data_IF_768567439016
#
_entry.id   IF_768567439016
#
_cell.length_a   1.000
_cell.length_b   1.000
_cell.length_c   1.000
_cell.angle_alpha   90.00
_cell.angle_beta   90.00
_cell.angle_gamma   90.00
#
_symmetry.space_group_name_H-M   'P 1'
#
loop_
_entity.id
_entity.type
_entity.pdbx_description
1 polymer ?
#
# COMPACT_ATOMS: atom_id res chain seq x y z
N UNK A 1 28.80 89.08 12.33
CA UNK A 1 29.02 87.69 12.35
C UNK A 1 28.63 86.69 11.42
N UNK A 2 29.41 86.27 10.32
CA UNK A 2 29.12 85.51 9.17
C UNK A 2 28.67 84.32 9.18
N UNK A 3 27.34 83.20 9.22
CA UNK A 3 27.31 82.01 9.44
C UNK A 3 28.16 81.08 8.33
N UNK A 4 29.43 80.47 9.05
CA UNK A 4 30.83 79.61 8.25
C UNK A 4 30.18 78.28 8.54
N UNK A 5 29.25 78.26 8.10
CA UNK A 5 28.65 76.70 8.37
C UNK A 5 28.73 76.03 6.67
N UNK A 6 30.19 75.05 6.36
CA UNK A 6 30.59 74.22 5.27
C UNK A 6 29.33 73.68 4.53
N UNK A 7 29.40 74.28 2.90
CA UNK A 7 28.29 73.99 2.23
C UNK A 7 27.31 72.21 2.16
N UNK A 8 28.61 71.53 3.11
CA UNK A 8 28.54 69.85 3.40
C UNK A 8 27.05 69.53 3.98
N UNK A 9 26.87 70.27 5.36
CA UNK A 9 25.86 70.63 5.92
C UNK A 9 24.48 70.41 4.99
N UNK A 10 24.02 71.39 4.16
CA UNK A 10 23.06 71.66 3.42
C UNK A 10 22.96 70.30 2.65
N UNK A 11 23.64 69.68 1.88
CA UNK A 11 23.60 68.76 1.03
C UNK A 11 22.96 67.27 1.35
N UNK A 12 23.30 67.59 2.76
CA UNK A 12 22.47 66.06 3.46
C UNK A 12 21.02 65.93 4.33
N UNK A 13 20.32 66.42 3.22
CA UNK A 13 18.66 65.80 3.10
C UNK A 13 18.49 64.21 3.88
N UNK A 14 18.34 64.06 4.58
CA UNK A 14 17.85 62.58 4.34
C UNK A 14 17.76 61.51 3.33
N UNK A 15 18.34 60.75 3.12
CA UNK A 15 17.99 60.04 1.82
C UNK A 15 17.15 58.90 2.25
N UNK A 16 17.08 58.30 3.73
CA UNK A 16 16.27 57.33 3.93
C UNK A 16 14.75 57.25 3.67
N UNK A 17 14.14 58.44 3.92
CA UNK A 17 12.67 58.23 2.61
C UNK A 17 12.42 58.34 1.83
N UNK A 18 13.57 58.47 0.89
CA UNK A 18 12.94 58.39 -0.34
C UNK A 18 13.07 56.78 -1.20
N UNK A 19 14.46 55.97 -0.75
CA UNK A 19 14.95 54.91 -0.57
C UNK A 19 13.21 53.81 -1.03
N UNK A 20 12.82 54.16 0.39
CA UNK A 20 11.24 53.64 0.98
C UNK A 20 10.46 53.69 0.03
N UNK A 21 10.05 55.12 -0.22
CA UNK A 21 8.61 55.58 -1.00
C UNK A 21 8.95 54.94 -2.35
N UNK A 22 10.22 54.77 -3.13
CA UNK A 22 10.58 54.29 -4.49
C UNK A 22 10.05 52.78 -4.49
N UNK A 23 10.59 51.91 -2.70
CA UNK A 23 10.16 50.72 -3.42
C UNK A 23 8.90 50.43 -3.09
N UNK A 24 8.36 51.30 -2.39
CA UNK A 24 7.02 51.35 -2.29
C UNK A 24 5.98 51.26 -3.62
N UNK A 25 6.60 52.79 -4.22
CA UNK A 25 5.70 52.87 -5.65
C UNK A 25 6.23 51.92 -6.48
N UNK A 26 7.28 50.60 -6.41
CA UNK A 26 7.65 49.75 -7.41
C UNK A 26 6.69 48.77 -6.82
N UNK A 27 6.35 48.46 -6.01
CA UNK A 27 6.03 47.27 -5.30
C UNK A 27 4.65 47.20 -4.99
N UNK A 28 3.63 48.27 -5.22
CA UNK A 28 2.24 48.81 -5.56
C UNK A 28 2.27 48.50 -6.74
N UNK A 29 3.17 49.14 -8.04
CA UNK A 29 2.93 48.86 -9.21
C UNK A 29 3.08 47.67 -10.09
N UNK A 30 3.90 47.13 -8.89
CA UNK A 30 3.68 45.28 -9.55
C UNK A 30 2.84 44.90 -9.17
N UNK A 31 2.75 44.97 -7.71
CA UNK A 31 1.31 44.21 -6.93
C UNK A 31 -0.01 44.44 -8.35
N UNK A 32 -0.08 45.66 -8.60
CA UNK A 32 -1.68 46.64 -9.48
C UNK A 32 -1.29 45.51 -10.65
N UNK A 33 -0.24 45.44 -11.22
CA UNK A 33 0.41 44.48 -12.75
C UNK A 33 -0.36 43.27 -12.48
N UNK A 34 0.40 42.59 -11.38
CA UNK A 34 0.06 41.47 -11.96
C UNK A 34 -1.25 40.48 -10.75
N UNK A 35 -1.22 41.50 -10.02
CA UNK A 35 -2.44 41.06 -8.96
C UNK A 35 -3.76 42.62 -8.62
N UNK A 36 -4.26 42.84 -9.99
CA UNK A 36 -5.24 44.02 -10.07
C UNK A 36 -6.03 43.77 -8.38
N UNK A 37 -5.83 45.05 -7.50
CA UNK A 37 -6.91 45.18 -6.56
C UNK A 37 -8.79 44.45 -6.98
N UNK A 38 -8.92 44.49 -7.95
CA UNK A 38 -10.34 43.81 -8.61
C UNK A 38 -10.65 41.91 -8.07
N UNK A 39 -8.98 41.52 -8.57
CA UNK A 39 -9.11 40.36 -8.49
C UNK A 39 -8.98 40.10 -6.87
N UNK A 40 -7.84 40.36 -6.62
CA UNK A 40 -7.58 40.96 -4.83
C UNK A 40 -9.10 40.36 -3.98
N UNK A 41 -10.18 41.49 -4.24
CA UNK A 41 -11.39 41.70 -3.78
C UNK A 41 -12.04 40.39 -3.93
N UNK A 42 -12.36 39.88 -5.18
CA UNK A 42 -12.98 39.17 -5.80
C UNK A 42 -12.63 37.96 -4.76
N UNK A 43 -11.17 37.57 -4.90
CA UNK A 43 -10.78 36.37 -3.96
C UNK A 43 -11.03 36.49 -2.61
N UNK A 44 -11.00 37.70 -1.69
CA UNK A 44 -11.44 38.22 -0.89
C UNK A 44 -12.69 37.51 -0.34
N UNK A 45 -13.38 37.85 -1.34
CA UNK A 45 -15.41 37.90 -1.24
C UNK A 45 -15.20 36.54 -1.13
N UNK A 46 -14.92 35.98 -1.94
CA UNK A 46 -15.10 34.26 -2.60
C UNK A 46 -14.27 33.76 -0.77
N UNK A 47 -13.20 33.84 -0.35
CA UNK A 47 -13.01 33.57 0.97
C UNK A 47 -13.82 33.54 1.77
N UNK A 48 -14.47 35.04 1.89
CA UNK A 48 -15.46 35.28 2.91
C UNK A 48 -17.05 33.96 2.80
N UNK A 49 -17.44 34.18 1.83
CA UNK A 49 -18.38 33.65 1.42
C UNK A 49 -18.22 31.94 1.02
N UNK A 50 -17.30 31.70 1.22
CA UNK A 50 -16.99 29.69 1.03
C UNK A 50 -18.16 29.19 1.39
N UNK A 51 -18.45 28.21 0.65
CA UNK A 51 -19.51 27.25 1.21
C UNK A 51 -19.36 25.65 0.62
N UNK A 52 -18.90 25.01 1.06
CA UNK A 52 -18.95 23.45 0.85
C UNK A 52 -19.77 22.71 -0.11
N UNK A 53 -19.69 22.43 -1.23
CA UNK A 53 -20.68 22.13 -2.17
C UNK A 53 -21.22 20.75 -1.53
N UNK A 54 -22.40 20.44 -2.24
CA UNK A 54 -22.94 18.96 -1.44
C UNK A 54 -22.51 17.74 -1.45
N UNK A 55 -21.87 18.01 -3.02
CA UNK A 55 -21.02 16.60 -3.18
C UNK A 55 -19.81 16.64 -2.60
N UNK A 56 -19.18 17.54 -2.14
CA UNK A 56 -18.07 17.21 -1.87
C UNK A 56 -17.80 17.28 -0.70
N UNK A 57 -16.63 16.39 -0.45
CA UNK A 57 -16.11 15.82 1.35
C UNK A 57 -15.13 16.68 1.88
N UNK A 58 -15.30 16.78 3.25
CA UNK A 58 -14.53 17.80 4.27
C UNK A 58 -13.12 18.11 3.41
N UNK A 59 -12.73 16.76 2.84
CA UNK A 59 -11.39 17.38 2.51
C UNK A 59 -10.84 17.87 1.29
N UNK A 60 -11.79 17.28 -0.10
CA UNK A 60 -12.09 18.83 -1.18
C UNK A 60 -12.47 19.78 -0.72
N UNK A 61 -13.52 20.36 0.51
CA UNK A 61 -13.85 21.42 0.77
C UNK A 61 -12.57 22.12 1.13
N UNK A 62 -11.72 21.51 2.11
CA UNK A 62 -10.66 22.03 2.97
C UNK A 62 -9.36 22.32 1.59
N UNK A 63 -8.98 21.41 0.87
CA UNK A 63 -8.16 21.37 -0.48
C UNK A 63 -8.45 23.03 -1.07
N UNK A 64 -9.83 22.89 -1.71
CA UNK A 64 -10.57 24.05 -1.94
C UNK A 64 -10.44 25.30 -1.55
N UNK A 65 -10.68 25.30 0.02
CA UNK A 65 -10.66 26.68 0.80
C UNK A 65 -9.10 27.06 0.80
N UNK A 66 -7.75 26.38 0.87
CA UNK A 66 -6.58 26.25 1.33
C UNK A 66 -6.22 26.72 -0.19
N UNK A 67 -6.77 26.69 -1.54
CA UNK A 67 -6.29 27.02 -2.80
C UNK A 67 -6.59 28.45 -2.98
N UNK A 68 -8.15 28.65 -2.39
CA UNK A 68 -8.12 30.23 -2.52
C UNK A 68 -7.74 31.08 -1.70
N UNK A 69 -6.81 30.81 -0.35
CA UNK A 69 -5.82 31.39 0.63
C UNK A 69 -4.35 31.54 -0.27
N UNK A 70 -4.21 30.69 -0.89
CA UNK A 70 -3.27 30.61 -1.77
C UNK A 70 -3.10 31.50 -2.94
N UNK A 71 -4.22 31.73 -3.43
CA UNK A 71 -4.48 32.84 -4.62
C UNK A 71 -4.76 34.06 -4.32
N UNK A 72 -4.84 34.55 -2.84
CA UNK A 72 -5.25 35.86 -2.35
C UNK A 72 -3.79 35.53 -0.94
N UNK A 73 -2.51 35.46 -1.45
CA UNK A 73 -1.56 35.94 -0.29
C UNK A 73 -1.81 37.24 0.76
N UNK A 74 -2.20 38.16 0.06
CA UNK A 74 -1.97 39.31 0.71
C UNK A 74 -3.67 39.66 1.41
N UNK A 75 -4.36 38.45 1.88
CA UNK A 75 -5.91 38.19 2.26
C UNK A 75 -6.52 38.89 3.43
N UNK A 76 -4.84 38.89 4.65
CA UNK A 76 -5.01 39.62 5.78
C UNK A 76 -6.07 39.14 7.08
N UNK A 77 -6.71 37.64 6.39
CA UNK A 77 -7.53 37.32 7.60
C UNK A 77 -6.32 37.17 8.53
N UNK A 78 -6.76 35.97 9.83
CA UNK A 78 -5.96 35.88 11.16
C UNK A 78 -6.86 34.36 10.65
N UNK A 79 -5.46 33.26 11.41
CA UNK A 79 -5.78 32.42 11.45
C UNK A 79 -7.27 31.71 12.16
N UNK A 80 -7.33 32.39 12.82
CA UNK A 80 -8.88 31.73 13.80
C UNK A 80 -10.12 32.85 12.72
N UNK A 81 -10.17 33.81 11.70
CA UNK A 81 -10.99 34.04 11.14
C UNK A 81 -11.04 33.04 10.11
N UNK A 82 -9.97 32.25 9.23
CA UNK A 82 -10.09 31.55 8.56
C UNK A 82 -10.51 30.70 8.70
N UNK A 83 -10.52 29.93 9.95
CA UNK A 83 -11.06 28.40 10.49
C UNK A 83 -12.62 28.82 11.06
N UNK A 84 -12.88 30.04 11.73
CA UNK A 84 -14.27 30.25 11.78
C UNK A 84 -14.98 30.15 10.74
N UNK A 85 -14.51 31.00 9.76
CA UNK A 85 -15.13 30.79 7.93
C UNK A 85 -15.27 29.71 7.81
N UNK A 86 -14.22 29.11 7.28
CA UNK A 86 -14.45 27.32 7.06
C UNK A 86 -15.28 26.53 8.21
N UNK A 87 -15.42 26.68 9.20
CA UNK A 87 -16.32 25.81 10.40
C UNK A 87 -17.71 26.01 9.41
N UNK A 88 -18.03 27.78 9.79
CA UNK A 88 -19.49 28.28 9.11
C UNK A 88 -20.02 27.50 7.98
N UNK A 89 -18.87 27.16 6.81
CA UNK A 89 -18.97 27.19 5.47
C UNK A 89 -19.21 25.37 5.33
N UNK A 90 -19.23 24.55 6.37
CA UNK A 90 -19.40 23.42 6.48
C UNK A 90 -20.68 22.92 6.25
N UNK A 91 -20.95 21.50 5.63
CA UNK A 91 -22.51 20.98 5.93
C UNK A 91 -22.28 20.58 7.68
N UNK A 92 -23.60 20.72 8.19
CA UNK A 92 -23.94 19.91 9.30
C UNK A 92 -23.20 19.00 9.79
N UNK A 93 -23.12 17.98 9.11
CA UNK A 93 -23.00 16.23 9.10
C UNK A 93 -21.61 16.54 9.37
N UNK A 94 -20.43 17.39 8.54
CA UNK A 94 -18.87 17.42 8.74
C UNK A 94 -18.76 18.59 10.26
N UNK A 95 -19.58 19.53 10.49
CA UNK A 95 -19.72 20.20 11.62
C UNK A 95 -19.75 19.15 12.70
N UNK A 96 -20.99 18.05 12.64
CA UNK A 96 -20.94 17.57 13.98
C UNK A 96 -20.05 16.38 14.12
N UNK A 97 -19.38 16.17 13.29
CA UNK A 97 -17.85 14.98 13.05
C UNK A 97 -16.76 15.61 13.42
N UNK A 98 -16.66 17.31 13.16
CA UNK A 98 -15.84 17.77 14.11
C UNK A 98 -16.01 17.98 15.28
N UNK A 99 -16.55 18.45 15.42
CA UNK A 99 -17.27 18.76 17.15
C UNK A 99 -17.14 16.88 17.77
N UNK A 100 -17.59 16.29 17.10
CA UNK A 100 -17.74 15.00 17.99
C UNK A 100 -15.75 14.51 18.06
N UNK A 101 -15.17 14.97 17.29
CA UNK A 101 -13.61 14.54 17.33
C UNK A 101 -12.89 15.55 18.29
N UNK A 102 -13.41 16.48 18.61
CA UNK A 102 -12.88 17.88 19.86
C UNK A 102 -13.74 17.53 21.27
N UNK A 103 -14.59 16.85 20.82
CA UNK A 103 -14.95 16.44 22.11
C UNK A 103 -15.65 17.87 22.81
N UNK A 104 -16.17 18.69 22.27
CA UNK A 104 -17.01 20.76 22.17
C UNK A 104 -17.06 20.70 21.06
N UNK A 105 -17.47 21.92 21.06
CA UNK A 105 -17.27 22.75 19.83
C UNK A 105 -16.60 23.23 19.60
N UNK A 106 -15.36 23.14 18.43
CA UNK A 106 -14.44 23.28 17.69
C UNK A 106 -14.19 24.93 18.07
N UNK A 107 -15.33 26.20 17.55
CA UNK A 107 -14.77 27.41 17.96
C UNK A 107 -14.35 27.93 19.10
N UNK A 108 -14.41 26.93 20.42
CA UNK A 108 -14.95 26.91 22.30
C UNK A 108 -13.38 26.70 22.06
N UNK A 109 -12.96 26.19 21.14
CA UNK A 109 -11.54 25.67 21.56
C UNK A 109 -9.99 27.04 21.10
N UNK A 110 -9.03 27.04 21.45
CA UNK A 110 -7.84 27.77 21.55
C UNK A 110 -7.57 27.86 19.48
N UNK A 111 -6.97 28.26 18.67
CA UNK A 111 -6.91 28.43 17.67
C UNK A 111 -5.74 27.72 17.52
N UNK A 112 -4.80 26.96 18.44
CA UNK A 112 -3.57 26.33 18.58
C UNK A 112 -4.42 25.21 18.58
N UNK A 113 -5.53 24.45 18.93
CA UNK A 113 -6.32 23.22 19.63
C UNK A 113 -6.81 23.16 18.18
N UNK A 114 -7.54 23.91 17.36
CA UNK A 114 -8.34 23.78 16.42
C UNK A 114 -7.33 23.38 15.25
N UNK A 115 -6.25 24.27 14.96
CA UNK A 115 -5.21 24.10 13.98
C UNK A 115 -5.00 22.22 14.26
N UNK A 116 -4.12 22.10 15.38
CA UNK A 116 -3.78 20.30 15.84
C UNK A 116 -4.69 19.48 15.11
N UNK A 117 -6.19 19.98 15.50
CA UNK A 117 -6.94 18.69 15.61
C UNK A 117 -7.95 18.73 13.59
N UNK A 118 -8.07 20.00 13.26
CA UNK A 118 -8.07 19.55 11.53
C UNK A 118 -6.74 18.97 11.11
N UNK A 119 -5.69 18.85 11.21
CA UNK A 119 -4.37 18.22 10.95
C UNK A 119 -4.92 16.81 11.44
N UNK A 120 -5.16 16.70 12.87
CA UNK A 120 -5.57 14.88 13.05
C UNK A 120 -6.14 14.35 12.32
N UNK A 121 -7.18 15.20 12.01
CA UNK A 121 -8.44 14.43 11.05
C UNK A 121 -7.59 14.62 9.52
N UNK A 122 -6.80 15.70 9.06
CA UNK A 122 -6.10 15.08 7.37
C UNK A 122 -5.13 13.60 7.68
N UNK A 123 -4.61 13.72 8.74
CA UNK A 123 -3.86 12.65 9.07
C UNK A 123 -4.69 11.32 9.28
N UNK A 124 -5.71 11.56 10.03
CA UNK A 124 -6.59 10.12 10.59
C UNK A 124 -7.34 9.44 9.17
N UNK A 125 -7.92 10.45 8.29
CA UNK A 125 -8.68 10.09 6.85
C UNK A 125 -7.31 9.70 5.90
N UNK A 126 -6.11 10.20 5.79
CA UNK A 126 -4.94 9.84 5.11
C UNK A 126 -4.60 7.97 5.93
N UNK A 127 -4.54 7.95 7.18
CA UNK A 127 -4.49 6.60 7.70
C UNK A 127 -5.55 5.20 7.38
N UNK A 128 -6.43 5.82 7.61
CA UNK A 128 -7.45 4.85 6.85
C UNK A 128 -7.19 4.17 5.64
N UNK A 129 -6.77 5.25 4.70
CA UNK A 129 -6.16 4.25 3.08
C UNK A 129 -5.12 3.74 3.05
N UNK A 130 -4.36 4.31 4.11
CA UNK A 130 -3.06 3.71 4.17
C UNK A 130 -3.23 2.19 5.28
N UNK A 131 -3.94 2.49 5.91
CA UNK A 131 -4.21 1.14 6.74
C UNK A 131 -5.30 -0.15 5.90
N UNK A 132 -6.08 0.83 4.66
CA UNK A 132 -6.65 -0.40 3.87
C UNK A 132 -5.86 -0.55 2.79
N UNK A 133 -4.59 -0.10 2.48
CA UNK A 133 -3.13 -0.46 1.80
C UNK A 133 -2.86 -1.55 2.13
N UNK A 134 -2.44 -1.34 3.39
CA UNK A 134 -1.85 -2.29 4.35
C UNK A 134 -2.75 -3.36 4.94
N UNK A 135 -3.94 -3.44 4.64
CA UNK A 135 -4.62 -4.10 4.54
C UNK A 135 -5.06 -5.23 3.73
N UNK A 136 -4.76 -4.68 2.21
CA UNK A 136 -4.72 -5.27 1.06
C UNK A 136 -3.71 -5.68 0.94
N UNK A 137 -2.63 -4.83 0.81
CA UNK A 137 -1.10 -5.61 0.72
C UNK A 137 -0.80 -7.06 2.06
N UNK A 138 -1.54 -7.22 2.95
CA UNK A 138 -1.44 -8.26 3.49
C UNK A 138 -2.08 -9.29 3.37
N UNK A 139 -3.05 -9.01 2.49
CA UNK A 139 -4.53 -10.13 2.00
C UNK A 139 -3.94 -10.53 0.88
N UNK A 140 -2.86 -10.01 0.30
CA UNK A 140 -2.28 -10.30 -1.31
C UNK A 140 -1.21 -11.23 -0.68
N UNK A 141 -0.06 -10.55 0.08
CA UNK A 141 0.44 -11.86 0.56
C UNK A 141 0.18 -13.37 1.66
N UNK A 142 -0.82 -13.11 1.92
CA UNK A 142 -1.36 -13.79 2.91
C UNK A 142 -2.19 -14.85 1.65
N UNK A 143 -2.64 -14.66 0.15
CA UNK A 143 -3.39 -15.00 -0.56
C UNK A 143 -1.43 -16.13 -1.27
N UNK A 144 -0.97 -15.04 -1.42
CA UNK A 144 0.11 -16.05 -1.85
C UNK A 144 1.01 -17.28 -1.29
N UNK A 145 1.10 -16.85 -0.04
CA UNK A 145 1.49 -17.90 1.12
C UNK A 145 0.56 -18.89 1.18
N UNK A 146 -0.82 -18.82 0.64
CA UNK A 146 -1.67 -20.20 0.96
C UNK A 146 -1.59 -20.87 -0.14
N UNK A 147 -1.07 -20.31 -1.45
CA UNK A 147 -1.29 -21.12 -2.31
C UNK A 147 0.32 -21.74 -2.50
N UNK A 148 1.24 -21.19 -2.25
CA UNK A 148 2.56 -21.81 -1.86
C UNK A 148 2.25 -23.36 -0.72
N UNK A 149 1.43 -22.93 0.16
CA UNK A 149 1.13 -24.34 1.27
C UNK A 149 0.18 -25.25 0.76
N UNK A 150 -0.57 -24.77 0.29
CA UNK A 150 -1.76 -25.67 -0.56
C UNK A 150 -0.56 -26.58 -1.77
N UNK A 151 0.21 -26.10 -2.70
CA UNK A 151 0.80 -26.76 -3.57
C UNK A 151 1.50 -27.73 -2.90
N UNK A 152 2.58 -27.25 -2.20
CA UNK A 152 3.25 -28.07 -1.30
C UNK A 152 2.48 -29.38 -0.82
N UNK A 153 1.18 -28.84 0.02
CA UNK A 153 0.77 -30.43 0.52
C UNK A 153 -0.09 -31.37 -0.88
N UNK A 154 -0.39 -30.33 -1.99
CA UNK A 154 -0.86 -31.35 -2.95
C UNK A 154 0.28 -31.99 -3.39
N UNK A 155 1.31 -31.92 -3.56
CA UNK A 155 2.47 -32.33 -4.03
C UNK A 155 2.90 -33.45 -2.81
N UNK A 156 3.00 -33.48 -1.89
CA UNK A 156 3.27 -34.53 -0.72
C UNK A 156 2.27 -35.17 -0.70
N UNK A 157 1.01 -34.87 -0.47
CA UNK A 157 -0.08 -36.22 -0.73
C UNK A 157 0.03 -36.81 -1.97
N UNK A 158 0.06 -36.23 -3.04
CA UNK A 158 0.86 -37.38 -4.47
C UNK A 158 1.75 -38.09 -4.64
N UNK A 159 2.92 -37.69 -3.50
CA UNK A 159 4.50 -38.26 -3.67
C UNK A 159 3.53 -39.60 -2.51
N UNK A 160 3.48 -39.59 -1.43
CA UNK A 160 2.60 -40.28 -0.54
C UNK A 160 1.47 -41.68 -1.21
N UNK A 161 0.48 -41.43 -2.08
CA UNK A 161 -0.17 -41.73 -2.96
C UNK A 161 0.75 -42.26 -3.70
N UNK A 162 1.86 -41.98 -4.59
CA UNK A 162 2.56 -42.90 -5.29
C UNK A 162 2.84 -44.20 -4.68
N UNK A 163 3.80 -43.45 -3.76
CA UNK A 163 4.55 -44.84 -3.05
C UNK A 163 3.62 -45.89 -2.36
N UNK A 164 2.24 -45.53 -1.48
CA UNK A 164 1.37 -46.38 -1.58
C UNK A 164 1.45 -47.36 -2.42
N UNK A 165 0.90 -46.45 -4.25
CA UNK A 165 0.46 -47.78 -4.88
C UNK A 165 1.48 -48.51 -5.28
N UNK A 166 2.93 -48.40 -5.14
CA UNK A 166 3.89 -49.11 -5.54
C UNK A 166 4.08 -49.86 -4.32
N UNK A 167 4.16 -49.98 -3.33
CA UNK A 167 4.22 -50.69 -2.57
C UNK A 167 3.00 -51.55 -2.35
N UNK A 168 2.04 -51.18 -2.64
CA UNK A 168 0.53 -52.26 -2.84
C UNK A 168 1.17 -53.76 -4.25
N UNK A 169 1.63 -52.70 -5.35
CA UNK A 169 1.47 -53.69 -6.31
C UNK A 169 3.03 -54.56 -5.67
N UNK A 170 4.12 -54.54 -5.36
CA UNK A 170 4.87 -55.24 -4.65
C UNK A 170 4.70 -56.14 -4.28
N UNK A 171 3.28 -55.57 -3.55
CA UNK A 171 3.06 -56.41 -2.06
C UNK A 171 1.93 -57.57 -2.42
N UNK A 172 0.86 -56.96 -3.66
CA UNK A 172 0.38 -57.74 -4.59
C UNK A 172 0.80 -59.22 -5.14
N UNK A 173 1.77 -58.74 -5.82
CA UNK A 173 2.48 -59.53 -7.06
C UNK A 173 3.62 -60.31 -5.62
N UNK A 174 4.18 -59.86 -4.71
CA UNK A 174 4.75 -60.78 -3.69
C UNK A 174 3.97 -62.21 -3.23
N UNK A 175 2.40 -61.75 -2.94
CA UNK A 175 1.54 -62.68 -2.65
C UNK A 175 0.94 -63.81 -4.12
N UNK A 176 0.76 -63.52 -5.12
CA UNK A 176 0.96 -64.00 -6.35
C UNK A 176 1.95 -65.03 -6.55
N UNK A 177 3.01 -64.61 -6.22
CA UNK A 177 4.53 -65.18 -6.72
C UNK A 177 4.69 -66.80 -5.67
N UNK A 178 4.18 -66.02 -3.80
CA UNK A 178 4.23 -67.13 -3.43
C UNK A 178 2.95 -68.52 -3.37
N UNK A 179 1.94 -67.65 -3.77
CA UNK A 179 0.59 -68.56 -4.67
C UNK A 179 1.08 -69.61 -5.41
N UNK A 180 1.79 -69.33 -6.17
CA UNK A 180 2.00 -70.01 -7.33
C UNK A 180 3.29 -71.30 -7.23
N UNK A 181 4.07 -70.46 -6.51
CA UNK A 181 5.00 -71.43 -5.62
C UNK A 181 4.63 -72.56 -5.11
N UNK A 182 4.00 -72.28 -4.37
CA UNK A 182 3.21 -73.12 -3.13
C UNK A 182 2.63 -73.79 -3.99
N UNK A 183 1.65 -73.44 -5.00
CA UNK A 183 1.26 -74.59 -6.46
C UNK A 183 2.18 -75.10 -6.99
N UNK A 184 2.84 -74.90 -7.14
CA UNK A 184 3.58 -75.62 -8.10
C UNK A 184 4.63 -76.71 -7.92
N UNK A 185 5.03 -76.63 -6.46
CA UNK A 185 5.77 -77.33 -5.49
C UNK A 185 4.98 -78.40 -4.92
N UNK A 186 3.57 -78.65 -5.45
CA UNK A 186 2.57 -79.44 -4.84
C UNK A 186 2.27 -80.47 -5.82
N UNK A 187 2.04 -79.74 -6.98
CA UNK A 187 1.61 -80.73 -8.48
C UNK A 187 2.65 -80.69 -9.45
N UNK A 188 4.07 -80.89 -8.81
CA UNK A 188 4.93 -80.93 -9.80
C UNK A 188 6.44 -82.06 -9.93
N UNK A 189 6.96 -82.80 -10.97
CA UNK A 189 8.17 -83.51 -10.53
C UNK A 189 8.89 -82.77 -10.72
N UNK A 190 10.40 -83.45 -9.93
CA UNK A 190 11.97 -83.13 -9.56
C UNK A 190 12.76 -81.91 -10.63
N UNK A 191 12.21 -82.40 -12.28
CA UNK A 191 12.88 -81.59 -13.45
C UNK A 191 11.78 -81.09 -14.04
N UNK A 192 10.55 -80.34 -13.60
CA UNK A 192 10.40 -79.31 -13.68
C UNK A 192 10.17 -78.07 -12.88
N UNK A 193 10.57 -78.25 -11.82
CA UNK A 193 10.76 -77.81 -10.79
C UNK A 193 11.79 -76.95 -10.65
N UNK A 194 13.13 -77.65 -11.27
CA UNK A 194 14.31 -76.51 -11.91
C UNK A 194 14.16 -75.94 -13.00
N UNK A 195 13.08 -76.23 -13.71
CA UNK A 195 13.35 -74.82 -15.32
C UNK A 195 12.31 -73.82 -14.10
N UNK A 196 11.65 -73.94 -14.01
CA UNK A 196 10.30 -73.07 -12.90
C UNK A 196 11.07 -72.15 -11.99
N UNK A 197 12.02 -72.80 -11.45
CA UNK A 197 12.86 -71.95 -10.14
C UNK A 197 13.55 -71.03 -11.53
N UNK A 198 14.50 -71.32 -12.48
CA UNK A 198 14.89 -70.72 -13.09
C UNK A 198 14.01 -69.44 -13.31
N UNK A 199 12.92 -69.87 -14.15
CA UNK A 199 12.10 -68.55 -14.61
C UNK A 199 11.48 -67.75 -13.29
N UNK A 200 11.24 -68.23 -12.14
CA UNK A 200 11.51 -67.07 -11.07
C UNK A 200 12.64 -66.67 -11.18
N UNK A 201 13.76 -66.70 -11.35
CA UNK A 201 14.88 -66.21 -10.94
C UNK A 201 14.91 -65.35 -11.87
N UNK A 202 14.50 -65.42 -12.92
CA UNK A 202 14.88 -64.52 -14.33
C UNK A 202 13.42 -63.18 -14.04
N UNK A 203 12.52 -63.83 -13.06
CA UNK A 203 11.32 -62.76 -13.35
C UNK A 203 11.69 -61.88 -12.01
N UNK A 204 12.48 -62.37 -10.82
CA UNK A 204 13.12 -61.69 -10.07
C UNK A 204 14.14 -60.44 -10.27
N UNK A 205 14.77 -60.92 -11.28
CA UNK A 205 15.82 -59.94 -11.86
C UNK A 205 15.13 -58.67 -12.72
N UNK A 206 13.95 -59.35 -13.51
CA UNK A 206 13.55 -58.34 -14.40
C UNK A 206 12.89 -57.56 -13.34
N UNK A 207 11.84 -57.52 -12.67
CA UNK A 207 10.98 -56.83 -11.44
C UNK A 207 12.23 -56.04 -10.67
N UNK A 208 13.48 -56.69 -10.52
CA UNK A 208 14.72 -55.86 -9.41
C UNK A 208 14.81 -55.22 -10.89
N UNK A 209 14.91 -55.01 -11.90
CA UNK A 209 15.39 -54.36 -13.21
C UNK A 209 14.54 -52.74 -13.63
N UNK A 210 13.10 -53.14 -13.31
CA UNK A 210 12.02 -52.58 -13.50
C UNK A 210 12.23 -51.74 -12.32
N UNK A 211 11.74 -52.44 -10.80
CA UNK A 211 12.23 -51.09 -10.08
C UNK A 211 13.10 -50.30 -9.96
N UNK A 212 14.26 -50.54 -9.98
CA UNK A 212 15.83 -49.94 -10.43
C UNK A 212 15.22 -48.58 -11.83
N UNK A 213 15.11 -49.39 -12.97
CA UNK A 213 14.67 -47.84 -13.71
C UNK A 213 13.37 -46.98 -13.41
N UNK A 214 12.47 -47.94 -12.62
CA UNK A 214 11.30 -46.53 -12.29
C UNK A 214 11.90 -45.70 -11.17
N UNK A 215 13.19 -45.96 -9.98
CA UNK A 215 13.27 -45.39 -8.95
C UNK A 215 14.22 -44.24 -9.48
N UNK A 216 15.07 -44.70 -10.96
CA UNK A 216 15.97 -43.54 -11.86
C UNK A 216 14.89 -42.50 -12.42
N UNK A 217 13.75 -42.79 -12.85
CA UNK A 217 12.84 -42.12 -13.93
C UNK A 217 12.18 -41.51 -12.62
N UNK A 218 12.13 -41.52 -11.45
CA UNK A 218 11.38 -40.50 -10.54
C UNK A 218 12.29 -39.63 -10.28
N UNK A 219 13.43 -40.36 -9.97
CA UNK A 219 14.87 -39.00 -9.60
C UNK A 219 15.34 -37.93 -10.93
N UNK A 220 15.00 -38.39 -12.20
CA UNK A 220 14.99 -37.59 -12.98
C UNK A 220 14.10 -36.27 -13.26
N UNK A 221 12.76 -36.76 -13.24
CA UNK A 221 11.66 -35.73 -12.93
C UNK A 221 11.31 -34.67 -11.44
N UNK A 222 12.84 -34.88 -10.90
CA UNK A 222 13.18 -34.21 -9.49
C UNK A 222 13.91 -33.11 -10.09
N UNK A 223 14.86 -33.68 -11.02
CA UNK A 223 15.90 -32.72 -11.75
C UNK A 223 15.77 -32.22 -12.58
N UNK A 224 14.56 -31.96 -13.48
CA UNK A 224 14.46 -31.44 -14.52
C UNK A 224 13.30 -29.98 -13.92
N UNK A 225 12.56 -30.66 -13.05
CA UNK A 225 11.93 -29.20 -11.85
C UNK A 225 12.63 -27.87 -11.33
N UNK A 226 14.10 -28.62 -11.55
CA UNK A 226 14.89 -27.78 -10.59
C UNK A 226 16.06 -26.88 -11.60
N UNK A 227 15.14 -26.62 -13.42
CA UNK A 227 16.44 -25.80 -14.27
C UNK A 227 15.46 -25.05 -14.45
N UNK A 228 13.74 -25.16 -14.43
CA UNK A 228 12.76 -23.72 -14.82
C UNK A 228 13.07 -22.32 -13.45
#
# INVERSE_FOLDING_TARGET
>A
MADNRPMTQMLQAPIEGYEDAIVEDLVSKFINQFFPPSNATYLRNEITNFLQKPNETFNEAWEHFKDLLRQCPHHGFSELHQLDTFYNALNPNDQDALDSATGGNLLDKIPRECLSIIKSFEFSLCNRVLLWWCLIIKILLWTVLIDSSLVLLTVLILIEIVALETILVVVLMSRLIKSWWTHLVTHTSSTTLRGAAGVMKEFFISLRDFLNRFMRMSSLSSRDAAIC
#
